data_IF_040216508505
#
_entry.id   IF_040216508505
#
_cell.length_a   1.000
_cell.length_b   1.000
_cell.length_c   1.000
_cell.angle_alpha   90.00
_cell.angle_beta   90.00
_cell.angle_gamma   90.00
#
_symmetry.space_group_name_H-M   'P 1'
#
loop_
_entity.id
_entity.type
_entity.pdbx_description
1 polymer ?
#
# COMPACT_ATOMS: atom_id res chain seq x y z
N UNK A 1 35.76 17.59 51.17
CA UNK A 1 35.61 18.29 49.81
C UNK A 1 35.95 17.68 49.03
N UNK A 2 34.55 17.12 48.73
CA UNK A 2 33.82 16.19 47.62
C UNK A 2 33.62 16.48 46.24
N UNK A 3 34.52 15.99 45.37
CA UNK A 3 34.51 15.96 44.15
C UNK A 3 33.20 15.04 43.66
N UNK A 4 32.15 15.89 43.39
CA UNK A 4 31.40 15.43 42.14
C UNK A 4 31.38 15.02 40.80
N UNK A 5 32.10 14.24 39.93
CA UNK A 5 31.90 14.12 39.00
C UNK A 5 30.60 13.45 38.23
N UNK A 6 30.25 14.49 37.72
CA UNK A 6 29.08 14.89 36.62
C UNK A 6 29.40 13.67 35.37
N UNK A 7 29.24 12.51 34.87
CA UNK A 7 29.05 12.28 33.97
C UNK A 7 28.41 12.19 32.85
N UNK A 8 28.73 12.94 32.60
CA UNK A 8 27.89 13.61 30.89
C UNK A 8 27.25 12.52 30.00
N UNK A 9 25.97 12.15 29.80
CA UNK A 9 25.63 11.00 29.19
C UNK A 9 25.63 11.61 28.14
N UNK A 10 26.85 11.21 26.90
CA UNK A 10 26.40 11.98 25.24
C UNK A 10 25.32 11.12 24.51
N UNK A 11 23.79 11.54 23.93
CA UNK A 11 22.99 11.20 23.57
C UNK A 11 23.68 10.78 22.35
N UNK A 12 23.77 9.73 22.09
CA UNK A 12 23.90 9.75 20.55
C UNK A 12 23.08 9.91 19.81
N UNK A 13 23.40 10.96 18.81
CA UNK A 13 22.22 11.00 17.88
C UNK A 13 22.15 10.23 16.95
N UNK A 14 20.67 9.73 16.73
CA UNK A 14 20.08 9.05 15.89
C UNK A 14 20.77 9.80 14.94
N UNK A 15 21.26 8.45 13.40
CA UNK A 15 21.73 9.19 12.58
C UNK A 15 20.40 9.71 11.44
N UNK A 16 20.49 10.79 10.92
CA UNK A 16 19.47 11.23 10.11
C UNK A 16 19.31 10.61 9.01
N UNK A 17 17.87 10.03 9.03
CA UNK A 17 17.50 8.87 7.87
C UNK A 17 17.84 9.62 6.73
N UNK A 18 18.37 9.40 5.46
CA UNK A 18 18.84 9.44 4.19
C UNK A 18 18.49 9.01 3.23
N UNK A 19 17.23 9.44 2.92
CA UNK A 19 16.52 9.16 1.26
C UNK A 19 16.49 9.68 0.09
N UNK A 20 16.69 9.09 -1.02
CA UNK A 20 16.77 9.91 -2.64
C UNK A 20 15.50 9.81 -2.81
N UNK A 21 14.54 8.34 -2.32
CA UNK A 21 13.25 7.91 -3.28
C UNK A 21 12.46 7.40 -2.21
N UNK A 22 11.04 7.91 -2.39
CA UNK A 22 10.23 6.95 -1.36
C UNK A 22 9.00 6.38 -2.08
N UNK A 23 8.81 4.91 -1.87
CA UNK A 23 7.68 4.38 -2.18
C UNK A 23 7.01 3.89 -1.49
N UNK A 24 5.49 4.51 -1.54
CA UNK A 24 4.15 4.44 -0.98
C UNK A 24 3.05 3.42 -1.29
N UNK A 25 2.32 2.83 -0.29
CA UNK A 25 0.78 2.37 -0.78
C UNK A 25 0.06 2.91 0.38
N UNK A 26 -1.09 2.94 -0.54
CA UNK A 26 -2.34 3.81 0.34
C UNK A 26 -3.79 2.47 -0.62
N UNK A 27 -4.23 1.87 0.72
CA UNK A 27 -5.53 1.65 0.38
C UNK A 27 -6.81 3.05 0.05
N UNK A 28 -7.42 3.06 -0.69
CA UNK A 28 -8.51 4.31 -0.80
C UNK A 28 -9.48 4.45 -0.03
N UNK A 29 -10.20 3.16 0.53
CA UNK A 29 -11.51 2.75 0.89
C UNK A 29 -12.46 3.00 0.17
N UNK A 30 -12.54 2.55 -1.02
CA UNK A 30 -13.73 2.51 -1.78
C UNK A 30 -13.52 3.61 -3.11
N UNK A 31 -12.42 3.25 -3.38
CA UNK A 31 -13.04 5.09 -4.81
C UNK A 31 -14.08 4.90 -5.82
N UNK A 32 -14.67 4.66 -5.63
CA UNK A 32 -15.96 5.03 -7.01
C UNK A 32 -16.59 6.21 -7.38
N UNK A 33 -16.78 5.99 -8.56
CA UNK A 33 -17.48 7.49 -9.09
C UNK A 33 -18.66 7.10 -9.05
N UNK A 34 -19.65 7.89 -9.71
CA UNK A 34 -21.00 8.05 -9.36
C UNK A 34 -22.37 7.29 -10.39
N UNK A 35 -21.45 6.69 -11.24
CA UNK A 35 -21.91 5.56 -12.67
C UNK A 35 -21.98 4.25 -12.55
N UNK A 36 -22.92 3.49 -12.63
CA UNK A 36 -23.03 2.01 -12.57
C UNK A 36 -21.81 1.21 -14.22
N UNK A 37 -21.29 0.71 -13.55
CA UNK A 37 -20.58 -0.08 -14.32
C UNK A 37 -21.08 -1.24 -14.65
N UNK A 38 -21.44 -1.34 -16.48
CA UNK A 38 -22.02 -2.89 -16.43
C UNK A 38 -21.43 -4.45 -16.29
N UNK A 39 -22.09 -5.01 -15.60
CA UNK A 39 -21.27 -6.13 -14.93
C UNK A 39 -20.92 -6.00 -13.30
N UNK A 40 -21.07 -5.16 -12.87
CA UNK A 40 -20.39 -4.94 -11.51
C UNK A 40 -21.69 -4.80 -10.38
N UNK A 41 -20.86 -5.23 -9.06
CA UNK A 41 -21.99 -5.13 -7.99
C UNK A 41 -21.51 -3.84 -7.68
N UNK A 42 -21.52 -2.76 -7.79
CA UNK A 42 -21.22 -1.23 -7.50
C UNK A 42 -22.68 -0.32 -7.25
N UNK A 43 -23.35 -1.02 -6.99
CA UNK A 43 -24.80 -0.39 -6.65
C UNK A 43 -25.13 0.90 -5.62
N UNK A 44 -24.04 -0.02 -4.39
CA UNK A 44 -24.10 0.82 -2.88
C UNK A 44 -23.37 2.19 -2.90
N UNK A 45 -23.16 2.17 -4.00
CA UNK A 45 -22.21 3.37 -4.67
C UNK A 45 -22.36 4.52 -5.94
N UNK A 46 -23.49 4.31 -6.07
CA UNK A 46 -24.98 5.05 -6.70
C UNK A 46 -25.65 6.17 -6.08
N UNK A 47 -26.22 7.44 -6.35
CA UNK A 47 -27.24 7.91 -5.16
C UNK A 47 -28.16 7.89 -4.76
N UNK A 48 -28.77 6.66 -5.08
CA UNK A 48 -29.86 5.95 -4.52
C UNK A 48 -29.61 4.59 -3.90
N UNK A 49 -28.04 4.33 -4.09
CA UNK A 49 -27.48 3.24 -3.59
C UNK A 49 -27.72 3.22 -1.80
N UNK A 50 -27.00 2.57 -0.58
CA UNK A 50 -26.66 2.39 0.43
C UNK A 50 -26.10 3.37 1.24
N UNK A 51 -25.22 3.94 0.36
CA UNK A 51 -24.09 4.97 0.98
C UNK A 51 -24.47 6.70 0.38
N UNK A 52 -25.54 6.70 -0.35
CA UNK A 52 -26.27 7.75 -0.82
C UNK A 52 -24.71 8.27 -1.87
N UNK A 53 -24.10 7.77 -2.57
CA UNK A 53 -22.71 8.08 -2.88
C UNK A 53 -23.28 9.67 -4.05
N UNK A 54 -22.91 10.50 -4.08
CA UNK A 54 -23.69 11.85 -4.84
C UNK A 54 -21.86 12.34 -5.49
N UNK A 55 -22.17 13.02 -6.37
CA UNK A 55 -20.98 13.84 -7.07
C UNK A 55 -20.43 14.62 -6.01
N UNK A 56 -21.16 15.53 -5.14
CA UNK A 56 -20.48 16.14 -3.75
C UNK A 56 -19.40 15.25 -3.03
N UNK A 57 -20.09 13.78 -2.42
CA UNK A 57 -19.08 12.98 -2.09
C UNK A 57 -17.77 12.56 -2.65
N UNK A 58 -18.05 12.36 -4.31
CA UNK A 58 -17.20 12.23 -4.92
C UNK A 58 -15.87 12.88 -5.26
N UNK A 59 -16.32 14.36 -5.28
CA UNK A 59 -15.22 14.91 -5.04
C UNK A 59 -14.84 15.28 -4.23
N UNK A 60 -15.55 15.56 -3.16
CA UNK A 60 -14.59 15.34 -1.62
C UNK A 60 -13.83 14.55 -1.23
N UNK A 61 -14.27 13.23 -1.58
CA UNK A 61 -13.37 12.08 -1.54
C UNK A 61 -12.17 11.92 -2.46
N UNK A 62 -12.34 12.78 -3.63
CA UNK A 62 -11.18 12.99 -4.53
C UNK A 62 -9.94 13.78 -4.43
N UNK A 63 -10.41 15.24 -3.13
CA UNK A 63 -9.92 15.89 -2.44
C UNK A 63 -9.12 15.64 -1.23
N UNK A 64 -9.73 14.67 -0.62
CA UNK A 64 -9.09 14.12 0.77
C UNK A 64 -8.20 13.03 0.29
N UNK A 65 -8.26 12.51 -1.22
CA UNK A 65 -7.54 11.03 -1.41
C UNK A 65 -6.18 11.87 -2.07
N UNK A 66 -6.16 12.81 -2.42
CA UNK A 66 -5.36 13.64 -3.58
C UNK A 66 -4.18 14.67 -2.73
N UNK A 67 -5.02 14.95 -1.21
CA UNK A 67 -3.95 15.28 -0.25
C UNK A 67 -2.61 14.40 0.27
N UNK A 68 -3.69 13.45 0.85
CA UNK A 68 -2.59 12.15 1.59
C UNK A 68 -1.50 11.69 0.11
N UNK A 69 -1.97 11.58 -1.10
CA UNK A 69 -1.29 11.00 -1.84
C UNK A 69 -0.25 12.03 -2.07
N UNK A 70 -0.28 13.18 -2.40
CA UNK A 70 0.49 14.02 -2.24
C UNK A 70 1.37 14.43 -1.40
N UNK A 71 0.91 14.38 0.05
CA UNK A 71 1.85 14.33 0.83
C UNK A 71 2.71 13.36 1.33
N UNK A 72 2.78 11.86 1.31
CA UNK A 72 3.23 10.71 1.05
C UNK A 72 4.79 10.84 0.92
N UNK A 73 5.92 10.21 1.18
CA UNK A 73 7.37 10.88 1.65
C UNK A 73 7.74 12.12 1.99
N UNK A 74 6.89 13.41 1.78
CA UNK A 74 7.32 14.79 1.63
C UNK A 74 8.42 14.87 3.64
N UNK A 75 7.97 14.04 4.19
CA UNK A 75 9.05 14.49 5.56
C UNK A 75 10.46 14.07 5.19
N UNK A 76 10.75 13.42 4.45
CA UNK A 76 12.40 13.13 4.34
C UNK A 76 12.82 13.62 2.52
N UNK A 77 11.72 13.60 1.64
CA UNK A 77 11.98 14.47 0.20
C UNK A 77 10.56 15.64 0.14
N UNK A 78 11.01 16.25 0.69
CA UNK A 78 9.46 17.55 0.55
C UNK A 78 8.84 18.13 -0.85
N UNK A 79 9.75 18.37 -1.81
CA UNK A 79 9.51 18.97 -3.06
C UNK A 79 9.26 17.69 -3.55
N UNK A 80 9.57 16.44 -3.81
CA UNK A 80 9.63 15.25 -4.56
C UNK A 80 8.76 14.60 -4.29
N UNK A 81 8.18 13.95 -3.36
CA UNK A 81 7.16 12.90 -2.65
C UNK A 81 8.00 11.60 -3.00
N UNK A 82 6.94 10.50 -3.18
CA UNK A 82 6.60 9.17 -3.74
C UNK A 82 7.13 9.44 -5.22
N UNK A 83 8.21 8.40 -5.36
CA UNK A 83 8.33 8.32 -7.22
C UNK A 83 7.26 7.26 -7.41
N UNK A 84 6.53 6.51 -6.56
CA UNK A 84 5.38 5.50 -7.04
C UNK A 84 4.20 5.31 -6.02
N UNK A 85 3.41 4.91 -5.88
CA UNK A 85 2.10 4.73 -5.05
C UNK A 85 1.62 3.44 -5.18
N UNK A 86 1.69 2.30 -4.97
CA UNK A 86 0.34 1.26 -5.36
C UNK A 86 -0.78 2.23 -4.53
N UNK A 87 -1.46 1.78 -4.89
CA UNK A 87 -3.13 1.97 -4.25
C UNK A 87 -4.11 0.30 -4.50
N UNK A 88 -4.79 0.56 -3.62
CA UNK A 88 -6.38 0.04 -3.75
C UNK A 88 -7.54 0.04 -3.60
N UNK A 89 -8.72 -0.64 -4.27
CA UNK A 89 -10.09 0.30 -4.00
C UNK A 89 -10.39 0.92 -4.78
N UNK A 90 -10.00 1.12 -6.08
CA UNK A 90 -10.34 1.85 -6.81
C UNK A 90 -11.20 1.26 -7.95
N UNK A 91 -11.84 1.55 -8.43
CA UNK A 91 -13.16 1.30 -9.26
C UNK A 91 -12.49 1.01 -10.45
N UNK A 92 -12.19 2.49 -11.29
CA UNK A 92 -11.78 2.38 -12.87
C UNK A 92 -11.07 3.67 -12.56
N UNK A 93 -10.44 3.52 -14.42
CA UNK A 93 -9.81 4.50 -14.89
C UNK A 93 -10.11 5.81 -14.94
N UNK A 94 -11.16 5.94 -15.06
CA UNK A 94 -12.08 7.55 -14.84
C UNK A 94 -11.47 7.83 -13.41
N UNK A 95 -11.97 6.86 -11.77
CA UNK A 95 -11.66 7.57 -10.79
C UNK A 95 -10.19 8.17 -10.72
N UNK A 96 -9.49 7.20 -11.06
CA UNK A 96 -7.71 7.89 -11.14
C UNK A 96 -7.38 8.71 -12.10
N UNK A 97 -8.23 9.29 -13.23
CA UNK A 97 -7.98 10.37 -13.96
C UNK A 97 -8.53 11.38 -13.25
N UNK A 98 -9.59 11.13 -12.63
CA UNK A 98 -9.92 12.56 -11.95
C UNK A 98 -9.31 12.82 -10.55
N UNK A 99 -8.78 11.80 -10.07
CA UNK A 99 -7.73 12.05 -8.78
C UNK A 99 -6.13 12.54 -9.11
N UNK A 100 -6.03 11.90 -9.92
CA UNK A 100 -4.56 12.69 -10.38
C UNK A 100 -4.59 14.00 -11.22
N UNK A 101 -5.79 14.34 -11.83
CA UNK A 101 -6.01 16.10 -12.20
C UNK A 101 -6.52 17.11 -10.79
N UNK A 102 -6.57 16.42 -9.82
CA UNK A 102 -6.38 17.15 -8.36
C UNK A 102 -5.65 18.05 -8.11
N UNK A 103 -5.37 19.43 -7.60
CA UNK A 103 -4.27 20.16 -7.75
C UNK A 103 -3.36 19.88 -7.22
N UNK A 104 -3.36 19.42 -6.24
CA UNK A 104 -2.26 18.45 -5.74
C UNK A 104 -1.57 17.64 -6.15
N UNK A 105 -1.26 16.69 -7.30
CA UNK A 105 -1.25 15.81 -7.79
C UNK A 105 -0.94 16.28 -8.85
N UNK A 106 -1.69 16.71 -9.75
CA UNK A 106 -1.66 17.39 -10.89
C UNK A 106 -0.35 18.46 -11.29
N UNK A 107 0.55 18.90 -10.28
CA UNK A 107 1.54 19.97 -9.86
C UNK A 107 2.21 19.14 -9.72
N UNK A 108 2.65 17.53 -9.61
CA UNK A 108 3.36 16.74 -9.54
C UNK A 108 3.58 16.15 -11.05
N UNK A 109 2.61 16.37 -11.79
CA UNK A 109 2.75 15.34 -13.06
C UNK A 109 2.39 14.21 -13.05
N UNK A 110 1.57 13.56 -11.61
CA UNK A 110 1.43 12.35 -11.47
C UNK A 110 0.91 11.37 -12.38
N UNK A 111 1.11 10.06 -12.88
CA UNK A 111 0.52 9.57 -14.30
C UNK A 111 0.08 7.96 -13.20
N UNK A 112 -0.74 7.24 -14.04
CA UNK A 112 -1.13 5.64 -13.12
C UNK A 112 -0.83 4.57 -14.26
N UNK A 113 -0.84 3.68 -13.78
CA UNK A 113 -0.81 2.48 -14.27
C UNK A 113 -2.16 1.50 -13.71
N UNK A 114 -3.20 0.88 -14.73
CA UNK A 114 -4.14 0.21 -14.77
C UNK A 114 -4.80 -0.55 -15.27
N UNK A 115 -4.96 -2.04 -14.77
CA UNK A 115 -5.46 -2.75 -15.90
C UNK A 115 -7.14 -3.52 -15.03
N UNK A 116 -7.66 -3.35 -15.81
CA UNK A 116 -9.49 -3.60 -15.13
C UNK A 116 -9.27 -4.64 -14.62
N UNK A 117 -9.82 -5.19 -13.63
CA UNK A 117 -9.74 -6.91 -13.02
C UNK A 117 -11.15 -7.33 -12.87
N UNK A 118 -11.46 -8.49 -12.70
CA UNK A 118 -12.45 -9.68 -12.53
C UNK A 118 -13.44 -9.44 -11.52
N UNK A 119 -12.98 -8.64 -10.87
CA UNK A 119 -13.61 -8.65 -9.35
C UNK A 119 -14.83 -7.96 -9.54
N UNK A 120 -15.78 -8.85 -8.51
CA UNK A 120 -17.41 -8.52 -8.89
C UNK A 120 -18.01 -6.89 -8.22
N UNK A 121 -17.06 -6.44 -7.40
CA UNK A 121 -17.54 -5.17 -6.87
C UNK A 121 -16.84 -4.55 -7.87
N UNK A 122 -15.75 -4.31 -8.98
CA UNK A 122 -15.35 -3.37 -9.71
C UNK A 122 -14.28 -2.71 -9.25
N UNK A 123 -13.31 -3.29 -7.86
CA UNK A 123 -12.45 -2.65 -7.41
C UNK A 123 -11.35 -3.70 -7.91
N UNK A 124 -10.66 -2.52 -7.82
CA UNK A 124 -8.79 -2.85 -8.62
C UNK A 124 -7.61 -2.36 -7.89
N UNK A 125 -6.33 -2.55 -8.09
CA UNK A 125 -5.44 -1.93 -7.41
C UNK A 125 -4.82 -1.57 -8.94
N UNK A 126 -4.10 0.10 -8.22
CA UNK A 126 -3.47 0.56 -9.76
C UNK A 126 -2.09 0.98 -9.17
N UNK A 127 -0.78 1.53 -9.98
CA UNK A 127 0.48 2.04 -9.64
C UNK A 127 -0.11 3.74 -10.28
N UNK A 128 -0.08 4.70 -9.19
CA UNK A 128 0.50 6.07 -9.49
C UNK A 128 2.01 5.91 -9.14
N UNK A 129 2.65 7.24 -10.19
CA UNK A 129 4.02 7.08 -10.49
C UNK A 129 4.65 8.77 -11.21
N UNK A 130 5.60 9.44 -10.39
CA UNK A 130 6.25 10.34 -11.32
C UNK A 130 6.99 9.90 -12.38
N UNK A 131 6.80 10.72 -13.29
CA UNK A 131 7.81 9.93 -14.58
C UNK A 131 8.93 10.73 -15.01
N UNK A 132 9.22 11.41 -14.01
CA UNK A 132 10.60 12.15 -13.45
C UNK A 132 11.35 10.99 -12.67
N UNK A 133 10.57 10.41 -12.22
CA UNK A 133 11.46 9.71 -11.37
C UNK A 133 11.37 8.14 -11.87
N UNK A 134 10.28 7.27 -12.14
CA UNK A 134 10.11 6.16 -12.34
C UNK A 134 9.82 5.66 -14.04
N UNK A 135 10.31 5.39 -14.65
CA UNK A 135 10.15 5.40 -16.15
C UNK A 135 9.25 3.38 -16.17
N UNK A 136 8.09 3.60 -17.04
CA UNK A 136 7.39 2.37 -16.65
C UNK A 136 7.76 1.77 -17.71
N UNK A 137 8.55 0.64 -18.12
CA UNK A 137 8.44 -0.69 -18.94
C UNK A 137 7.66 -1.08 -19.70
N UNK A 138 6.86 -1.83 -18.78
CA UNK A 138 6.00 -3.21 -19.07
C UNK A 138 4.96 -2.96 -17.88
N UNK A 139 4.00 -3.62 -18.06
CA UNK A 139 2.51 -3.56 -16.87
C UNK A 139 1.88 -4.85 -17.41
N UNK A 140 1.12 -6.00 -16.34
CA UNK A 140 0.40 -6.83 -16.44
C UNK A 140 -0.35 -7.09 -15.26
N UNK A 141 -1.25 -7.39 -15.77
CA UNK A 141 -2.26 -8.11 -14.11
C UNK A 141 -2.23 -9.75 -14.36
N UNK A 142 -1.72 -9.97 -13.49
CA UNK A 142 -2.11 -11.58 -12.81
C UNK A 142 -2.98 -12.20 -12.54
N UNK A 143 -4.01 -12.73 -12.65
CA UNK A 143 -5.03 -13.58 -12.59
C UNK A 143 -4.27 -13.79 -10.67
N UNK A 144 -6.01 -13.67 -9.84
CA UNK A 144 -5.76 -14.77 -8.80
C UNK A 144 -6.86 -15.73 -8.99
N UNK A 145 -6.13 -16.67 -8.73
CA UNK A 145 -7.09 -18.12 -8.64
C UNK A 145 -7.18 -18.54 -7.42
N UNK A 146 -8.26 -18.94 -7.34
CA UNK A 146 -9.17 -19.68 -6.33
C UNK A 146 -8.69 -20.79 -6.45
N UNK A 147 -8.03 -21.69 -5.37
CA UNK A 147 -7.50 -22.84 -5.65
C UNK A 147 -8.74 -24.11 -5.03
N UNK A 148 -9.63 -24.01 -4.40
CA UNK A 148 -10.68 -24.72 -3.77
C UNK A 148 -12.01 -25.05 -4.34
N UNK A 149 -12.08 -26.17 -4.97
CA UNK A 149 -13.76 -26.57 -5.57
C UNK A 149 -14.60 -25.68 -5.19
N UNK A 150 -15.51 -24.82 -3.69
CA UNK A 150 -16.42 -24.55 -3.47
C UNK A 150 -16.12 -22.84 -4.05
N UNK A 151 -15.04 -22.82 -4.62
CA UNK A 151 -14.80 -21.06 -4.71
C UNK A 151 -14.27 -21.61 -6.60
N UNK A 152 -15.16 -22.23 -6.85
CA UNK A 152 -14.64 -22.46 -8.53
C UNK A 152 -15.94 -21.70 -9.25
N UNK A 153 -15.52 -20.67 -10.13
CA UNK A 153 -15.47 -19.35 -10.54
C UNK A 153 -16.11 -18.01 -10.14
N UNK A 154 -15.17 -18.28 -8.65
CA UNK A 154 -15.32 -16.96 -8.08
C UNK A 154 -13.81 -16.37 -8.65
N UNK A 155 -13.99 -14.62 -8.71
CA UNK A 155 -13.00 -13.94 -9.46
C UNK A 155 -12.77 -12.85 -7.92
N UNK A 156 -11.51 -12.31 -7.93
CA UNK A 156 -11.66 -11.36 -7.47
C UNK A 156 -10.18 -10.39 -8.25
N UNK A 157 -9.64 -9.42 -7.50
CA UNK A 157 -8.35 -8.66 -7.81
C UNK A 157 -7.35 -9.33 -8.17
N UNK A 158 -6.13 -9.21 -9.39
CA UNK A 158 -5.04 -9.88 -9.49
C UNK A 158 -4.07 -8.91 -9.18
N UNK A 159 -3.07 -9.76 -9.46
CA UNK A 159 -1.33 -9.46 -9.29
C UNK A 159 -1.06 -7.90 -9.98
N UNK A 160 -1.15 -6.64 -9.68
CA UNK A 160 -0.96 -5.36 -10.98
C UNK A 160 0.77 -5.35 -10.54
N UNK A 161 1.08 -6.27 -11.72
CA UNK A 161 2.71 -6.22 -11.90
C UNK A 161 3.40 -4.76 -12.86
N UNK A 162 4.27 -4.27 -12.36
CA UNK A 162 5.05 -2.92 -12.82
C UNK A 162 6.36 -3.08 -13.01
N UNK A 163 6.99 -3.06 -14.23
CA UNK A 163 8.26 -2.90 -14.60
C UNK A 163 8.74 -1.93 -15.08
N UNK A 164 9.97 -1.25 -14.51
CA UNK A 164 10.24 -0.43 -14.95
C UNK A 164 11.59 0.29 -14.62
N UNK A 165 11.92 1.60 -14.55
CA UNK A 165 13.90 1.81 -14.00
C UNK A 165 13.29 2.95 -12.84
N UNK A 166 14.39 3.28 -11.56
CA UNK A 166 14.37 4.25 -10.88
C UNK A 166 15.87 3.97 -10.67
N UNK A 167 16.53 5.50 -10.78
CA UNK A 167 17.59 5.72 -10.54
C UNK A 167 18.73 4.78 -11.76
N UNK A 168 18.11 4.48 -12.71
CA UNK A 168 18.80 4.41 -13.56
C UNK A 168 19.08 2.14 -13.42
N UNK A 169 18.06 1.98 -12.73
CA UNK A 169 18.06 0.21 -12.12
C UNK A 169 17.05 0.22 -12.64
N UNK A 170 16.67 -1.24 -12.85
CA UNK A 170 15.86 -2.37 -13.08
C UNK A 170 14.93 -2.41 -11.89
N UNK A 171 13.48 -1.94 -11.74
CA UNK A 171 12.55 -2.02 -10.61
C UNK A 171 11.16 -2.45 -10.66
N UNK A 172 10.83 -3.51 -9.81
CA UNK A 172 9.82 -4.44 -10.50
C UNK A 172 8.89 -4.25 -9.15
N UNK A 173 7.53 -3.46 -9.55
CA UNK A 173 6.62 -3.37 -8.34
C UNK A 173 5.11 -4.36 -8.55
N UNK A 174 4.69 -4.96 -7.85
CA UNK A 174 3.95 -5.85 -7.75
C UNK A 174 2.45 -5.01 -6.82
N UNK A 175 1.21 -4.57 -7.01
CA UNK A 175 0.47 -4.21 -6.30
C UNK A 175 -0.57 -5.11 -6.41
N UNK A 176 -1.33 -5.54 -4.66
CA UNK A 176 -1.87 -6.91 -4.48
C UNK A 176 -2.74 -5.87 -3.49
N UNK A 177 -4.50 -7.01 -3.80
CA UNK A 177 -5.18 -6.86 -2.38
C UNK A 177 -5.84 -8.01 -2.36
N UNK A 178 -4.79 -8.87 -1.55
CA UNK A 178 -5.98 -9.81 -1.18
C UNK A 178 -7.42 -9.85 -0.65
N UNK A 179 -8.08 -11.54 -0.40
CA UNK A 179 -9.33 -11.48 0.21
C UNK A 179 -9.56 -10.91 1.61
N UNK A 180 -10.23 -10.32 1.93
CA UNK A 180 -10.91 -9.90 3.15
C UNK A 180 -10.69 -10.73 4.20
N UNK A 181 -10.68 -10.34 5.53
CA UNK A 181 -10.64 -11.42 6.58
C UNK A 181 -12.72 -12.11 6.76
N UNK A 182 -13.45 -11.59 5.96
CA UNK A 182 -14.78 -11.81 5.55
C UNK A 182 -14.32 -13.40 5.26
N UNK A 183 -13.64 -14.00 3.91
CA UNK A 183 -13.55 -15.07 3.56
C UNK A 183 -11.91 -15.67 4.72
N UNK A 184 -12.40 -17.38 4.65
CA UNK A 184 -11.51 -17.80 5.11
C UNK A 184 -10.15 -17.72 4.98
N UNK A 185 -9.01 -18.33 5.89
CA UNK A 185 -7.98 -17.71 6.13
C UNK A 185 -7.09 -18.37 4.81
N UNK A 186 -7.29 -19.53 4.41
CA UNK A 186 -6.68 -20.00 3.36
C UNK A 186 -6.71 -19.12 1.63
N UNK A 187 -7.60 -18.47 1.78
CA UNK A 187 -7.96 -17.28 0.27
C UNK A 187 -6.58 -16.69 0.50
N UNK A 188 -6.49 -15.98 1.29
CA UNK A 188 -4.98 -14.87 1.63
C UNK A 188 -3.77 -15.98 2.05
N UNK A 189 -3.37 -17.16 2.07
CA UNK A 189 -2.84 -18.35 2.37
C UNK A 189 -2.17 -18.89 0.80
N UNK A 190 -3.37 -18.89 0.09
CA UNK A 190 -3.50 -19.39 -1.65
C UNK A 190 -2.66 -17.57 -2.34
N UNK A 191 -3.42 -16.64 -1.58
CA UNK A 191 -2.66 -15.15 -2.29
C UNK A 191 -0.93 -15.11 -1.96
N UNK A 192 -0.73 -15.27 -0.99
CA UNK A 192 0.31 -15.42 -0.26
C UNK A 192 1.42 -16.33 -1.21
N UNK A 193 0.71 -17.95 -1.60
CA UNK A 193 1.33 -18.67 -2.48
C UNK A 193 1.87 -18.05 -3.79
N UNK A 194 0.78 -17.69 -4.62
CA UNK A 194 0.42 -17.35 -5.64
C UNK A 194 1.66 -15.88 -6.24
N UNK A 195 1.59 -15.05 -5.10
CA UNK A 195 2.76 -13.65 -5.12
C UNK A 195 3.93 -14.34 -5.10
N UNK A 196 4.89 -15.40 -4.43
CA UNK A 196 5.53 -15.65 -4.10
C UNK A 196 6.07 -16.75 -5.28
N UNK A 197 5.26 -17.74 -6.16
CA UNK A 197 5.21 -17.92 -7.60
C UNK A 197 5.39 -16.67 -8.75
N UNK A 198 4.99 -15.69 -8.61
CA UNK A 198 4.98 -14.58 -9.19
C UNK A 198 6.53 -13.87 -8.78
N UNK A 199 6.79 -13.77 -7.72
CA UNK A 199 8.25 -13.12 -7.17
C UNK A 199 9.33 -14.36 -7.87
N UNK A 200 8.97 -15.05 -7.74
CA UNK A 200 9.87 -16.74 -8.00
C UNK A 200 10.06 -16.71 -9.36
N UNK A 201 9.32 -15.97 -10.59
CA UNK A 201 9.10 -16.30 -11.98
C UNK A 201 10.10 -14.95 -12.13
N UNK A 202 10.13 -13.79 -11.80
CA UNK A 202 10.38 -12.35 -11.85
C UNK A 202 11.70 -12.55 -11.55
N UNK A 203 12.04 -13.31 -10.12
CA UNK A 203 13.67 -13.64 -10.40
C UNK A 203 14.38 -14.78 -10.83
N UNK A 204 13.69 -15.49 -11.44
CA UNK A 204 14.47 -16.46 -11.77
C UNK A 204 14.69 -15.79 -13.38
N UNK A 205 13.97 -14.84 -14.16
CA UNK A 205 14.50 -14.30 -15.11
C UNK A 205 15.59 -12.87 -15.21
N UNK A 206 15.52 -12.47 -13.64
CA UNK A 206 16.93 -11.47 -13.10
C UNK A 206 16.79 -11.27 -11.98
N UNK A 207 17.57 -11.71 -11.35
CA UNK A 207 18.23 -12.26 -10.09
C UNK A 207 18.15 -10.71 -8.99
N UNK A 208 18.87 -9.98 -9.77
CA UNK A 208 19.28 -8.78 -9.51
C UNK A 208 17.94 -7.54 -9.14
N UNK A 209 16.77 -7.74 -9.89
CA UNK A 209 15.86 -6.65 -9.72
C UNK A 209 15.44 -6.28 -8.83
N UNK A 210 15.30 -5.37 -8.22
CA UNK A 210 14.69 -4.05 -7.36
C UNK A 210 13.41 -4.52 -7.11
N UNK A 211 12.66 -6.00 -6.33
CA UNK A 211 11.82 -6.31 -6.02
C UNK A 211 10.89 -5.68 -4.99
N UNK A 212 9.63 -4.95 -4.94
CA UNK A 212 9.19 -4.46 -4.12
C UNK A 212 7.38 -5.08 -4.22
N UNK A 213 6.53 -6.02 -3.12
CA UNK A 213 5.35 -6.40 -2.94
C UNK A 213 4.79 -5.59 -2.26
N UNK A 214 3.80 -4.60 -2.89
CA UNK A 214 3.04 -4.05 -1.91
C UNK A 214 1.27 -4.38 -2.05
N UNK A 215 0.83 -3.76 -0.84
CA UNK A 215 -0.44 -4.29 -0.97
C UNK A 215 -1.44 -3.76 0.59
N UNK A 216 -2.76 -4.17 0.08
CA UNK A 216 -3.45 -4.48 1.62
C UNK A 216 -3.19 -6.01 1.78
N UNK A 217 -2.73 -6.34 2.07
CA UNK A 217 -3.01 -8.22 2.48
C UNK A 217 -3.75 -8.77 3.30
N UNK A 218 -4.43 -7.85 3.72
CA UNK A 218 -5.94 -8.45 4.79
C UNK A 218 -5.26 -9.23 6.06
N UNK A 219 -3.75 -9.45 5.93
CA UNK A 219 -3.19 -10.25 7.17
C UNK A 219 -1.95 -9.78 7.58
N UNK A 220 -1.74 -9.35 8.71
CA UNK A 220 -0.46 -9.35 9.59
C UNK A 220 0.93 -9.95 8.83
N UNK A 221 1.94 -8.91 9.58
CA UNK A 221 3.40 -9.66 8.87
C UNK A 221 3.11 -11.07 9.61
N UNK A 222 2.70 -11.52 10.66
CA UNK A 222 3.35 -12.71 11.34
C UNK A 222 2.65 -13.66 11.06
N UNK A 223 1.10 -13.69 10.45
CA UNK A 223 0.06 -14.79 9.53
C UNK A 223 0.31 -15.29 8.83
N UNK A 224 0.17 -16.55 8.36
CA UNK A 224 0.69 -17.66 7.56
C UNK A 224 0.87 -17.37 6.44
N UNK A 225 -0.19 -16.61 5.91
CA UNK A 225 0.04 -15.70 4.36
C UNK A 225 0.96 -15.13 3.77
N UNK A 226 1.79 -14.37 4.94
CA UNK A 226 2.50 -13.45 4.85
C UNK A 226 4.19 -13.98 4.96
N UNK A 227 3.87 -14.57 6.80
CA UNK A 227 5.15 -15.10 7.41
C UNK A 227 5.39 -16.77 6.39
N UNK A 228 4.66 -17.52 6.12
CA UNK A 228 4.91 -18.70 5.25
C UNK A 228 4.55 -19.07 3.64
N UNK A 229 3.20 -18.48 3.51
CA UNK A 229 3.36 -18.90 2.02
C UNK A 229 4.22 -18.14 1.30
N UNK A 230 3.73 -16.18 1.48
CA UNK A 230 4.96 -15.51 0.90
C UNK A 230 6.48 -15.25 0.89
N UNK A 231 6.58 -16.12 2.60
CA UNK A 231 8.01 -16.07 3.02
C UNK A 231 8.51 -15.54 3.27
N UNK A 232 7.83 -13.80 3.86
CA UNK A 232 8.28 -12.93 3.89
C UNK A 232 9.40 -13.22 5.41
N UNK A 233 10.90 -12.47 5.44
CA UNK A 233 10.89 -12.80 7.40
C UNK A 233 10.65 -11.16 7.33
N UNK A 234 11.38 -11.82 9.23
CA UNK A 234 11.25 -10.88 10.21
C UNK A 234 12.62 -10.16 10.48
N UNK A 235 13.75 -10.92 10.00
CA UNK A 235 14.68 -10.15 10.30
C UNK A 235 16.13 -10.22 8.77
N UNK A 236 16.40 -9.36 8.82
CA UNK A 236 17.39 -9.24 7.42
C UNK A 236 18.32 -9.89 7.48
N UNK A 237 18.95 -10.83 8.37
CA UNK A 237 19.63 -11.48 8.09
C UNK A 237 19.27 -13.50 8.07
N UNK A 238 18.11 -13.28 7.95
CA UNK A 238 16.98 -14.81 7.86
C UNK A 238 16.57 -14.59 6.23
N UNK A 239 17.35 -13.59 5.53
CA UNK A 239 16.88 -13.23 4.33
C UNK A 239 18.13 -13.71 2.93
N UNK A 240 17.81 -15.54 2.92
CA UNK A 240 18.52 -16.05 1.30
C UNK A 240 17.99 -15.24 0.29
N UNK A 241 19.22 -15.76 -1.03
CA UNK A 241 19.35 -15.19 -2.01
C UNK A 241 17.85 -15.40 -2.69
N UNK A 242 17.20 -14.32 -3.24
CA UNK A 242 15.72 -14.51 -3.87
C UNK A 242 14.28 -14.70 -2.82
N UNK A 243 15.07 -14.69 -1.80
CA UNK A 243 14.33 -14.30 -0.48
C UNK A 243 13.60 -12.86 0.19
N UNK A 244 12.58 -12.84 0.61
CA UNK A 244 11.99 -11.39 0.82
C UNK A 244 12.44 -10.98 2.07
N UNK A 245 11.89 -9.52 2.65
CA UNK A 245 12.13 -9.15 4.18
C UNK A 245 10.85 -8.57 4.41
N UNK A 246 10.40 -8.38 5.06
CA UNK A 246 9.09 -7.77 5.70
C UNK A 246 9.35 -6.30 6.29
N UNK A 247 9.64 -5.67 7.19
CA UNK A 247 10.00 -4.45 7.70
C UNK A 247 8.67 -4.44 8.47
N UNK A 248 8.11 -4.60 8.97
CA UNK A 248 6.49 -4.14 9.09
C UNK A 248 6.44 -5.31 10.52
N UNK A 249 7.10 -6.07 10.75
CA UNK A 249 6.58 -6.79 12.18
C UNK A 249 7.13 -6.39 13.16
N UNK A 250 8.34 -5.30 13.60
CA UNK A 250 8.22 -4.90 14.33
C UNK A 250 8.19 -3.48 14.64
N UNK A 251 6.94 -2.67 13.70
CA UNK A 251 5.71 -1.63 14.08
C UNK A 251 5.03 -2.13 14.32
N UNK A 252 3.91 -3.40 14.21
CA UNK A 252 2.91 -4.08 14.80
C UNK A 252 3.46 -4.26 16.14
N UNK A 253 4.22 -5.50 16.55
CA UNK A 253 5.01 -5.32 17.91
C UNK A 253 4.96 -4.01 18.85
N UNK A 254 5.56 -2.89 17.88
CA UNK A 254 5.60 -1.94 18.78
C UNK A 254 4.04 -1.25 19.14
N UNK A 255 3.13 -1.85 18.53
CA UNK A 255 1.29 -1.35 18.66
C UNK A 255 1.09 -0.79 17.50
N UNK A 256 1.72 -0.37 16.59
CA UNK A 256 1.25 0.50 15.64
C UNK A 256 0.75 -0.48 14.25
N UNK A 257 0.25 0.04 13.66
CA UNK A 257 -0.55 -0.75 12.85
C UNK A 257 -1.26 0.30 11.75
N UNK A 258 -2.12 0.08 10.20
CA UNK A 258 -2.51 0.52 9.64
C UNK A 258 -3.91 0.50 9.14
N UNK A 259 -4.83 -0.01 9.96
CA UNK A 259 -6.01 -0.64 10.32
C UNK A 259 -6.57 -0.85 11.74
N UNK A 260 -7.93 -0.29 12.25
CA UNK A 260 -7.77 -0.54 13.76
C UNK A 260 -9.50 -1.62 13.51
N UNK A 261 -9.32 -2.21 14.44
CA UNK A 261 -10.25 -3.04 14.41
C UNK A 261 -10.75 -3.99 15.73
N UNK A 262 -11.47 -3.41 16.15
CA UNK A 262 -12.19 -3.85 17.94
C UNK A 262 -11.04 -3.31 18.96
N UNK A 263 -10.69 -2.51 18.29
CA UNK A 263 -9.74 -1.57 19.10
C UNK A 263 -8.20 -2.10 19.22
N UNK A 264 -8.13 -3.33 18.44
CA UNK A 264 -6.95 -3.89 18.19
C UNK A 264 -6.30 -3.02 16.55
N UNK A 265 -5.04 -2.44 16.60
CA UNK A 265 -3.92 -2.17 15.52
C UNK A 265 -3.90 -3.83 14.86
N UNK A 266 -4.29 -3.72 13.16
CA UNK A 266 -3.39 -5.06 12.46
C UNK A 266 -2.70 -4.11 11.25
N UNK A 267 -1.74 -4.82 10.85
CA UNK A 267 -0.76 -3.91 10.00
C UNK A 267 -1.15 -4.68 8.65
N UNK A 268 -1.92 -3.90 7.87
CA UNK A 268 -2.22 -5.20 6.54
C UNK A 268 -1.18 -4.64 5.44
N UNK A 269 -1.61 -3.16 5.71
CA UNK A 269 -1.07 -2.05 4.27
C UNK A 269 0.69 -2.62 4.49
N UNK A 270 1.39 -4.02 3.52
CA UNK A 270 2.32 -3.71 3.93
C UNK A 270 3.15 -3.31 2.26
N UNK A 271 4.50 -3.27 2.41
CA UNK A 271 5.65 -3.08 1.00
C UNK A 271 6.94 -4.12 1.55
N UNK A 272 7.11 -5.15 0.84
CA UNK A 272 7.53 -6.46 1.43
C UNK A 272 8.84 -6.02 0.24
N UNK A 273 10.16 -6.13 0.62
CA UNK A 273 11.45 -5.88 0.33
C UNK A 273 12.32 -7.43 -0.39
N UNK A 274 12.69 -7.15 -1.52
CA UNK A 274 13.91 -8.41 -2.19
C UNK A 274 14.89 -7.70 -1.47
N UNK A 275 15.96 -9.25 -1.20
CA UNK A 275 17.28 -9.41 -1.19
C UNK A 275 18.07 -8.42 -1.66
N UNK A 276 17.66 -8.07 -2.75
CA UNK A 276 18.68 -7.00 -3.79
C UNK A 276 18.60 -5.67 -3.27
N UNK A 277 17.20 -5.54 -2.34
CA UNK A 277 17.04 -4.21 -1.55
C UNK A 277 17.77 -3.72 -0.29
N UNK A 278 18.56 -4.89 0.40
CA UNK A 278 18.79 -5.26 1.51
C UNK A 278 20.61 -4.77 1.55
N UNK A 279 21.06 -4.78 0.76
CA UNK A 279 22.66 -4.21 0.71
C UNK A 279 23.15 -4.36 -0.67
N UNK A 280 24.41 -4.13 -0.85
CA UNK A 280 25.20 -4.18 -2.43
C UNK A 280 25.40 -3.07 -2.74
N UNK A 281 25.19 -2.91 -3.82
CA UNK A 281 25.25 -1.69 -4.89
C UNK A 281 23.88 -1.29 -5.20
N UNK A 282 23.97 0.10 -5.63
CA UNK A 282 22.47 0.78 -6.02
C UNK A 282 21.87 1.03 -5.43
N UNK A 283 19.92 0.88 -5.63
CA UNK A 283 18.87 1.41 -4.62
C UNK A 283 19.28 0.40 -3.65
N UNK A 284 19.09 1.15 -2.19
CA UNK A 284 18.62 0.26 -0.92
C UNK A 284 18.14 0.73 0.13
N UNK A 285 17.19 0.17 0.27
CA UNK A 285 16.22 0.55 2.11
C UNK A 285 16.78 1.20 2.42
N UNK A 286 16.81 2.33 3.29
CA UNK A 286 16.79 3.12 4.12
C UNK A 286 16.07 3.86 5.24
N UNK A 287 15.16 2.85 4.84
CA UNK A 287 13.84 3.23 6.28
C UNK A 287 12.22 2.98 5.61
N UNK A 288 11.36 2.80 6.73
CA UNK A 288 9.92 2.97 6.37
C UNK A 288 9.20 3.76 7.61
N UNK A 289 8.23 4.11 7.44
CA UNK A 289 7.33 4.45 8.13
C UNK A 289 5.62 4.29 7.83
N UNK A 290 4.75 4.44 9.10
CA UNK A 290 3.24 4.43 8.59
C UNK A 290 3.11 6.05 8.64
N UNK A 291 2.45 6.74 7.47
CA UNK A 291 2.18 8.06 7.31
C UNK A 291 1.05 8.22 8.18
N UNK A 292 1.05 8.75 9.84
CA UNK A 292 -0.05 9.60 10.42
C UNK A 292 -0.43 10.58 10.91
N UNK A 293 -0.70 11.56 10.18
CA UNK A 293 -0.75 12.65 10.46
C UNK A 293 -2.37 13.03 11.42
N UNK A 294 -2.03 14.10 12.16
CA UNK A 294 -3.13 14.23 12.89
C UNK A 294 -4.43 14.03 11.94
N UNK A 295 -4.70 14.72 11.36
CA UNK A 295 -5.51 14.80 10.17
C UNK A 295 -6.50 13.54 9.62
N UNK A 296 -5.35 12.60 9.76
CA UNK A 296 -5.82 11.18 9.03
C UNK A 296 -6.93 10.03 10.68
N UNK A 297 -6.73 11.19 11.73
CA UNK A 297 -7.37 10.40 12.85
C UNK A 297 -8.73 10.68 13.62
N UNK A 298 -9.48 9.85 13.81
CA UNK A 298 -10.55 10.65 14.33
C UNK A 298 -10.16 11.12 15.64
N UNK A 299 -10.62 12.50 15.82
CA UNK A 299 -10.73 13.25 17.42
C UNK A 299 -11.08 12.12 18.31
N UNK A 300 -11.18 13.10 19.10
CA UNK A 300 -11.75 12.49 21.00
C UNK A 300 -13.35 11.86 21.01
N UNK A 301 -13.28 10.41 21.15
CA UNK A 301 -14.41 10.16 21.01
C UNK A 301 -14.54 8.20 21.39
N UNK A 302 -15.39 7.66 21.02
CA UNK A 302 -15.04 5.92 21.17
C UNK A 302 -14.72 5.68 19.91
N UNK A 303 -14.29 6.16 19.28
CA UNK A 303 -13.01 5.72 18.15
C UNK A 303 -11.60 6.78 18.15
N UNK A 304 -11.24 6.97 19.15
CA UNK A 304 -10.21 8.88 19.41
C UNK A 304 -8.88 7.54 18.96
N UNK A 305 -8.15 8.71 17.65
CA UNK A 305 -6.97 7.98 17.34
C UNK A 305 -7.00 6.81 15.97
N UNK A 306 -8.52 6.18 15.95
CA UNK A 306 -8.40 5.11 14.76
C UNK A 306 -8.74 6.09 13.59
N UNK A 307 -8.02 5.42 12.08
CA UNK A 307 -8.03 5.91 11.07
C UNK A 307 -9.91 6.81 10.85
N UNK A 308 -9.88 8.19 10.09
CA UNK A 308 -10.69 8.55 9.77
C UNK A 308 -11.54 8.04 8.77
N UNK A 309 -11.81 7.20 8.49
CA UNK A 309 -13.09 6.98 7.20
C UNK A 309 -13.69 7.60 6.57
N UNK A 310 -14.13 6.95 4.93
CA UNK A 310 -14.75 7.88 4.82
C UNK A 310 -16.34 8.16 5.04
N UNK A 311 -16.76 6.62 5.41
CA UNK A 311 -17.90 6.50 5.94
C UNK A 311 -18.25 5.48 6.93
N UNK A 312 -18.59 5.09 7.86
CA UNK A 312 -18.95 4.55 9.24
C UNK A 312 -20.71 3.83 9.23
N UNK A 313 -21.32 2.90 9.46
CA UNK A 313 -22.52 2.93 9.91
C UNK A 313 -23.54 3.40 8.76
N UNK A 314 -23.10 3.38 7.52
CA UNK A 314 -24.12 4.23 6.52
C UNK A 314 -23.88 5.64 6.64
N UNK A 315 -23.06 6.11 7.22
CA UNK A 315 -22.91 7.76 7.38
C UNK A 315 -21.64 8.17 6.50
N UNK A 316 -21.84 9.59 6.28
CA UNK A 316 -20.71 10.25 5.77
C UNK A 316 -20.13 11.04 6.58
N UNK A 317 -19.24 10.82 6.71
CA UNK A 317 -17.92 10.97 7.76
C UNK A 317 -16.97 12.14 6.96
N UNK A 318 -17.41 12.28 5.64
CA UNK A 318 -16.14 13.08 5.01
C UNK A 318 -14.62 13.06 5.52
N UNK A 319 -14.12 11.70 5.92
CA UNK A 319 -12.58 10.94 5.64
C UNK A 319 -11.74 11.32 5.03
N UNK A 320 -10.95 10.39 5.00
CA UNK A 320 -9.92 9.93 4.17
C UNK A 320 -9.95 8.66 4.01
N UNK A 321 -9.45 7.14 4.76
CA UNK A 321 -9.42 5.84 4.71
C UNK A 321 -9.93 5.25 6.18
N UNK A 322 -10.07 3.86 5.93
CA UNK A 322 -10.17 3.48 7.20
C UNK A 322 -8.71 2.80 7.25
N UNK A 323 -7.82 2.65 6.64
CA UNK A 323 -6.59 2.19 6.71
C UNK A 323 -5.83 3.61 6.70
N UNK A 324 -4.25 3.58 7.09
CA UNK A 324 -3.09 4.83 6.76
C UNK A 324 -2.56 4.08 6.08
N UNK A 325 -1.64 4.83 5.53
CA UNK A 325 -0.45 4.66 3.75
C UNK A 325 0.96 4.37 4.69
N UNK A 326 1.09 3.32 4.07
CA UNK A 326 3.14 3.00 4.01
C UNK A 326 3.68 3.75 3.30
N UNK A 327 4.96 3.48 4.07
CA UNK A 327 5.92 4.43 3.14
C UNK A 327 7.15 3.74 3.08
N UNK A 328 8.18 3.33 1.95
CA UNK A 328 9.81 2.59 2.27
C UNK A 328 10.20 3.80 1.89
N UNK A 329 11.86 4.11 2.18
CA UNK A 329 12.55 4.88 1.81
C UNK A 329 14.12 4.17 0.86
N UNK A 330 14.09 4.83 -0.06
CA UNK A 330 15.57 4.23 -0.80
C UNK A 330 16.60 4.87 -0.93
N UNK A 331 17.74 4.53 -0.92
CA UNK A 331 18.89 5.49 -1.27
C UNK A 331 19.79 5.07 -1.95
#
# INVERSE_FOLDING_TARGET
MVLLLVSGLSLAKTPKRQASYAIGFYNLENLFDTCHDEGKNDYEFLAEGSYHWTGDKYIHKLANMSRVLSELGTDLLPDIGCAAIGVAEVENARCLTDLINQPSLKARNIQFIHIEGPDQRGIDCALLYNPALFTVRDASLIPYIYTRPEDAGRATRGFLVVSGTLAGEHVTIIVNHLPSRGALSYAREDGGTQLRAVKDSILKDDPNVKLLIMGDMNDDPQDPSMAVCLGAKREISEVDEGGLWNPWWNELASGNGTLKFEGAWNLFDQIVLSKSLLGGKGLQYSGHQIFRPDYLLQGPGPYWGSPLRTTAGGQWLNGFSDHLPTVVYLK
#
